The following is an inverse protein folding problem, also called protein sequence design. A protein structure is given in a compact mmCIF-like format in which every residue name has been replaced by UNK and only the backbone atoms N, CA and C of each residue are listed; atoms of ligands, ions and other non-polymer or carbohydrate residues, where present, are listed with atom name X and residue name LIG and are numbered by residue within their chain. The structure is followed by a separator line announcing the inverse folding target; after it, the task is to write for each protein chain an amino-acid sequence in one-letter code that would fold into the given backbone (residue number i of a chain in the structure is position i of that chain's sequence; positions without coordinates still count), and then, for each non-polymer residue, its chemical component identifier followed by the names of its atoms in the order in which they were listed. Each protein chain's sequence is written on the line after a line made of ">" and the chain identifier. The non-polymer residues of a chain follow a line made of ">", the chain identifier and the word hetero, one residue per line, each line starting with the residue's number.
data_IF_145143106423
#
_entry.id   IF_145143106423
#
_cell.length_a   1.000
_cell.length_b   1.000
_cell.length_c   1.000
_cell.angle_alpha   90.00
_cell.angle_beta   90.00
_cell.angle_gamma   90.00
#
_symmetry.space_group_name_H-M   'P 1'
#
loop_
_entity.id
_entity.type
_entity.pdbx_description
1 polymer ?
#
# COMPACT_ATOMS: atom_id res chain seq x y z
N UNK A 1 -50.70 36.81 24.67
CA UNK A 1 -50.69 35.68 26.53
C UNK A 1 -49.31 35.88 27.00
N UNK A 2 -48.67 36.61 27.73
CA UNK A 2 -47.20 37.00 28.42
C UNK A 2 -46.81 35.50 29.58
N UNK A 3 -45.94 35.42 30.21
CA UNK A 3 -45.28 34.77 30.93
C UNK A 3 -43.65 34.03 30.61
N UNK A 4 -42.92 34.87 30.97
CA UNK A 4 -41.84 35.02 31.89
C UNK A 4 -41.09 33.64 32.51
N UNK A 5 -40.42 33.20 32.66
CA UNK A 5 -38.79 33.87 32.95
C UNK A 5 -38.08 32.58 33.26
N UNK A 6 -36.55 32.42 33.38
CA UNK A 6 -35.69 33.39 33.48
C UNK A 6 -34.23 33.18 33.53
N UNK A 7 -33.65 33.91 33.14
CA UNK A 7 -31.62 34.41 32.66
C UNK A 7 -30.75 33.28 33.71
N UNK A 8 -29.86 32.78 33.77
CA UNK A 8 -28.46 32.66 34.41
C UNK A 8 -27.53 32.93 33.41
N UNK A 9 -26.91 33.93 33.40
CA UNK A 9 -25.57 33.88 33.91
C UNK A 9 -24.58 32.89 33.04
N UNK A 10 -23.14 33.19 32.76
CA UNK A 10 -22.23 34.25 32.85
C UNK A 10 -21.66 33.93 31.45
N UNK A 11 -20.95 35.04 30.90
CA UNK A 11 -19.64 35.91 31.49
C UNK A 11 -17.90 34.32 30.48
N UNK A 12 -17.57 34.66 29.45
CA UNK A 12 -16.52 35.56 29.28
C UNK A 12 -16.47 35.74 27.97
N UNK A 13 -15.95 37.41 27.79
CA UNK A 13 -16.14 38.24 26.94
C UNK A 13 -14.44 38.66 26.79
N UNK A 14 -13.76 38.76 25.49
CA UNK A 14 -12.76 39.77 24.93
C UNK A 14 -11.32 38.82 24.87
N UNK A 15 -10.53 39.16 24.31
CA UNK A 15 -10.34 39.77 23.19
C UNK A 15 -8.14 40.44 23.85
N UNK A 16 -7.29 40.79 23.41
CA UNK A 16 -6.11 41.63 23.26
C UNK A 16 -5.31 41.12 24.26
N UNK A 17 -4.06 42.02 24.05
CA UNK A 17 -3.01 42.12 22.99
C UNK A 17 -1.64 42.04 23.54
N UNK A 18 -0.76 42.73 23.02
CA UNK A 18 0.57 43.36 23.20
C UNK A 18 1.06 42.80 24.58
N UNK A 19 2.94 42.87 24.60
CA UNK A 19 4.00 43.25 23.74
C UNK A 19 5.29 43.50 24.56
N UNK A 20 6.22 42.99 23.65
CA UNK A 20 7.76 43.47 24.27
C UNK A 20 8.80 43.02 24.44
N UNK A 21 9.88 41.93 24.29
CA UNK A 21 10.90 43.01 24.19
C UNK A 21 11.81 42.75 25.21
N UNK A 22 13.14 41.75 25.57
CA UNK A 22 14.24 42.17 25.54
C UNK A 22 15.10 41.26 26.22
N UNK A 23 16.23 41.59 24.96
CA UNK A 23 17.57 41.07 25.45
C UNK A 23 18.64 41.75 26.06
N UNK A 24 19.90 41.45 26.41
CA UNK A 24 20.79 40.69 26.36
C UNK A 24 22.02 40.31 27.46
N UNK A 25 22.62 39.24 26.61
CA UNK A 25 24.49 39.03 26.73
C UNK A 25 24.81 39.00 28.43
N UNK A 26 25.25 37.50 27.96
CA UNK A 26 26.70 37.37 28.98
C UNK A 26 27.70 36.38 28.21
N UNK A 27 28.66 36.93 27.51
CA UNK A 27 29.63 36.33 27.46
C UNK A 27 30.74 35.76 28.04
N UNK A 28 32.25 34.71 27.22
CA UNK A 28 33.24 34.23 27.45
C UNK A 28 32.63 33.35 28.81
N UNK A 29 34.05 32.15 28.72
CA UNK A 29 35.72 32.17 28.74
C UNK A 29 35.18 30.58 28.46
N UNK A 30 36.66 30.68 27.39
CA UNK A 30 37.12 28.87 26.67
C UNK A 30 38.90 29.12 27.21
N UNK A 31 39.06 28.12 27.83
CA UNK A 31 39.97 27.11 26.70
C UNK A 31 40.27 25.84 27.40
N UNK A 32 40.99 25.03 26.31
CA UNK A 32 41.89 23.91 26.02
C UNK A 32 41.92 22.65 27.04
N UNK A 33 42.09 21.52 26.64
CA UNK A 33 42.83 20.27 27.14
C UNK A 33 41.83 19.39 26.58
N UNK A 34 42.44 18.79 26.12
CA UNK A 34 42.43 16.51 26.65
C UNK A 34 42.08 15.56 25.17
N UNK A 35 42.74 15.14 24.74
CA UNK A 35 42.88 14.16 23.64
C UNK A 35 42.31 13.12 24.52
N UNK A 36 40.70 12.27 23.98
CA UNK A 36 40.45 11.19 24.42
C UNK A 36 40.13 10.40 23.24
N UNK A 37 40.58 9.56 22.68
CA UNK A 37 40.51 8.49 21.78
C UNK A 37 39.32 8.09 20.86
N UNK A 38 39.25 8.16 19.35
CA UNK A 38 38.35 7.36 18.45
C UNK A 38 37.66 6.06 19.56
N UNK A 39 36.73 5.85 20.22
CA UNK A 39 36.06 4.96 20.32
C UNK A 39 35.37 4.61 18.68
N UNK A 40 35.83 3.54 18.56
CA UNK A 40 35.28 3.04 16.66
C UNK A 40 33.50 2.90 16.81
N UNK A 41 33.10 3.73 16.10
CA UNK A 41 31.90 3.32 15.39
C UNK A 41 32.06 2.43 14.41
N UNK A 42 31.64 1.50 15.18
CA UNK A 42 30.51 0.51 13.84
C UNK A 42 29.84 0.62 13.28
N UNK A 43 29.89 0.97 11.69
CA UNK A 43 29.34 0.82 11.13
C UNK A 43 29.07 -0.49 10.61
N UNK A 44 28.31 -0.70 11.56
CA UNK A 44 27.45 -1.54 10.97
C UNK A 44 26.22 -1.48 10.03
N UNK A 45 26.83 -1.23 8.73
CA UNK A 45 26.31 -1.35 7.39
C UNK A 45 25.84 -3.16 7.37
N UNK A 46 24.59 -3.22 7.76
CA UNK A 46 23.57 -4.38 7.50
C UNK A 46 22.62 -4.94 7.87
N UNK A 47 21.74 -4.08 7.36
CA UNK A 47 20.65 -4.18 7.29
C UNK A 47 20.12 -4.96 6.39
N UNK A 48 20.57 -6.32 7.08
CA UNK A 48 19.67 -7.51 6.46
C UNK A 48 18.41 -7.87 7.08
N UNK A 49 17.79 -7.50 6.77
CA UNK A 49 16.18 -7.66 5.72
C UNK A 49 15.87 -9.14 6.65
N UNK A 50 15.67 -9.36 7.49
CA UNK A 50 15.54 -10.69 8.32
C UNK A 50 14.45 -10.92 6.83
N UNK A 51 14.42 -12.36 6.14
CA UNK A 51 13.81 -13.13 5.32
C UNK A 51 13.11 -13.45 6.53
N UNK A 52 11.75 -13.16 6.82
CA UNK A 52 10.91 -14.12 7.67
C UNK A 52 10.61 -15.26 7.00
N UNK A 53 11.58 -16.70 8.09
CA UNK A 53 11.16 -17.80 7.84
C UNK A 53 9.65 -18.44 7.68
N UNK A 54 9.19 -18.40 6.18
CA UNK A 54 8.20 -18.97 6.33
C UNK A 54 7.58 -19.62 7.12
N UNK A 55 6.11 -19.34 7.66
CA UNK A 55 5.25 -20.61 8.50
C UNK A 55 4.96 -21.55 7.70
N UNK A 56 4.57 -22.79 8.64
CA UNK A 56 4.27 -23.77 7.94
C UNK A 56 3.03 -23.59 7.34
N UNK A 57 1.81 -22.84 7.80
CA UNK A 57 0.94 -22.27 6.75
C UNK A 57 1.32 -21.83 5.25
N UNK A 58 2.33 -20.86 5.57
CA UNK A 58 2.80 -20.18 4.28
C UNK A 58 3.19 -21.29 3.38
N UNK A 59 3.98 -22.14 3.82
CA UNK A 59 4.21 -23.02 2.99
C UNK A 59 3.40 -24.09 2.57
N UNK A 60 2.20 -24.23 2.98
CA UNK A 60 0.96 -25.00 2.82
C UNK A 60 0.39 -24.46 2.36
N UNK A 61 0.12 -22.85 2.44
CA UNK A 61 -0.66 -22.22 1.21
C UNK A 61 0.26 -22.22 -0.70
N UNK A 62 1.41 -22.06 -0.37
CA UNK A 62 2.70 -22.07 -1.59
C UNK A 62 2.42 -23.11 -2.03
N UNK A 63 2.20 -24.58 -1.31
CA UNK A 63 2.07 -26.11 -1.89
C UNK A 63 0.81 -25.72 -3.13
N UNK A 64 -0.65 -25.51 -2.23
CA UNK A 64 -1.69 -25.25 -2.73
C UNK A 64 -1.52 -24.40 -4.01
N UNK A 65 -1.18 -23.06 -3.91
CA UNK A 65 -0.98 -22.93 -4.85
C UNK A 65 -0.25 -23.38 -6.65
N UNK A 66 1.00 -24.17 -6.16
CA UNK A 66 1.22 -25.13 -7.30
C UNK A 66 0.67 -25.79 -7.96
N UNK A 67 -0.09 -26.10 -6.86
CA UNK A 67 -0.90 -27.47 -7.17
C UNK A 67 -1.94 -26.89 -8.25
N UNK A 68 -3.11 -25.96 -7.96
CA UNK A 68 -3.87 -25.31 -8.16
C UNK A 68 -3.30 -24.98 -9.79
N UNK A 69 -1.89 -24.18 -10.01
CA UNK A 69 -1.54 -23.32 -10.98
C UNK A 69 -1.39 -24.41 -12.16
N UNK A 70 -1.27 -26.16 -11.38
CA UNK A 70 -0.93 -27.16 -12.37
C UNK A 70 -2.23 -27.04 -12.74
N UNK A 71 -3.62 -27.37 -12.23
CA UNK A 71 -4.87 -27.41 -12.82
C UNK A 71 -4.62 -26.52 -14.12
N UNK A 72 -4.82 -25.06 -13.64
CA UNK A 72 -4.83 -24.43 -14.81
C UNK A 72 -4.00 -24.56 -15.86
N UNK A 73 -2.71 -24.56 -16.03
CA UNK A 73 -2.09 -25.07 -16.82
C UNK A 73 -2.94 -26.49 -18.12
N UNK A 74 -3.62 -27.18 -17.48
CA UNK A 74 -4.77 -28.40 -17.84
C UNK A 74 -5.76 -27.82 -18.39
N UNK A 75 -5.80 -26.34 -17.91
CA UNK A 75 -7.42 -25.73 -18.40
C UNK A 75 -8.57 -26.08 -17.12
N UNK A 76 -8.40 -26.82 -16.38
CA UNK A 76 -8.82 -27.15 -15.29
C UNK A 76 -9.31 -26.18 -14.26
N UNK A 77 -9.83 -25.26 -14.43
CA UNK A 77 -9.88 -23.53 -13.91
C UNK A 77 -11.08 -24.28 -12.76
N UNK A 78 -12.22 -25.02 -12.86
CA UNK A 78 -13.35 -25.12 -11.89
C UNK A 78 -12.71 -26.01 -10.56
N UNK A 79 -11.56 -27.04 -11.29
CA UNK A 79 -11.16 -27.63 -10.29
C UNK A 79 -9.93 -27.04 -9.41
N UNK A 80 -9.13 -26.10 -10.29
CA UNK A 80 -8.50 -24.83 -9.33
C UNK A 80 -8.86 -23.80 -7.97
N UNK A 81 -10.06 -23.35 -8.54
CA UNK A 81 -10.80 -22.62 -7.30
C UNK A 81 -10.54 -23.14 -6.05
N UNK A 82 -10.96 -24.38 -5.48
CA UNK A 82 -11.38 -24.51 -4.46
C UNK A 82 -9.90 -24.54 -3.90
N UNK A 83 -8.98 -25.25 -4.37
CA UNK A 83 -7.57 -24.91 -3.88
C UNK A 83 -6.78 -23.64 -3.95
N UNK A 84 -7.14 -23.04 -4.48
CA UNK A 84 -6.53 -21.08 -4.37
C UNK A 84 -7.52 -20.97 -3.30
N UNK A 85 -8.64 -21.04 -3.20
CA UNK A 85 -9.35 -20.59 -2.05
C UNK A 85 -9.08 -21.07 -0.79
N UNK A 86 -8.60 -22.08 -0.63
CA UNK A 86 -7.87 -23.08 0.88
C UNK A 86 -6.69 -21.88 0.39
N UNK A 87 -5.83 -21.98 -0.18
CA UNK A 87 -4.39 -21.36 -0.60
C UNK A 87 -4.91 -19.88 0.57
N UNK A 88 -6.04 -19.14 0.17
CA UNK A 88 -5.80 -17.40 0.49
C UNK A 88 -6.51 -17.39 2.00
N UNK A 89 -7.16 -18.51 2.18
CA UNK A 89 -7.79 -18.85 4.10
C UNK A 89 -6.64 -18.92 4.79
N UNK A 90 -5.66 -20.11 4.30
CA UNK A 90 -4.33 -20.14 5.09
C UNK A 90 -3.40 -19.09 5.11
N UNK A 91 -3.23 -18.34 4.01
CA UNK A 91 -2.37 -16.98 4.01
C UNK A 91 -3.18 -15.93 3.63
N UNK A 92 -4.16 -15.47 3.90
CA UNK A 92 -4.69 -13.91 3.66
C UNK A 92 -3.94 -13.03 3.03
N UNK A 93 -3.02 -12.97 3.74
CA UNK A 93 -2.27 -11.79 2.83
C UNK A 93 -0.70 -12.35 1.44
N UNK A 94 -1.52 -13.33 1.01
CA UNK A 94 -0.72 -14.55 -0.13
C UNK A 94 -1.38 -13.58 -1.35
N UNK A 95 -0.63 -12.35 -1.71
CA UNK A 95 -1.35 -11.66 -2.92
C UNK A 95 -1.00 -12.35 -4.33
N UNK A 96 -0.32 -13.21 -5.06
CA UNK A 96 -0.25 -14.33 -5.80
C UNK A 96 -0.99 -15.24 -5.69
N UNK A 97 -1.62 -15.62 -4.94
CA UNK A 97 -3.03 -16.78 -4.67
C UNK A 97 -4.61 -15.97 -4.97
N UNK A 98 -4.74 -14.80 -4.41
CA UNK A 98 -5.93 -13.86 -5.21
C UNK A 98 -5.46 -13.59 -6.33
N UNK A 99 -4.74 -13.35 -7.03
CA UNK A 99 -4.51 -13.06 -8.61
C UNK A 99 -4.96 -14.13 -9.43
N UNK A 100 -3.77 -14.93 -9.05
CA UNK A 100 -4.46 -16.09 -9.34
C UNK A 100 -5.70 -16.84 -9.86
N UNK A 101 -6.23 -16.74 -8.26
CA UNK A 101 -8.07 -17.34 -8.51
C UNK A 101 -8.43 -16.13 -9.62
N UNK A 102 -8.05 -14.70 -9.62
CA UNK A 102 -8.87 -14.20 -10.04
C UNK A 102 -9.34 -14.19 -11.64
N UNK A 103 -7.41 -14.62 -11.68
CA UNK A 103 -7.37 -14.92 -13.65
C UNK A 103 -7.89 -16.20 -13.75
N UNK A 104 -8.24 -17.48 -13.02
CA UNK A 104 -9.65 -18.46 -13.22
C UNK A 104 -10.83 -18.23 -12.99
N UNK A 105 -11.16 -17.43 -11.92
CA UNK A 105 -12.47 -16.81 -12.12
C UNK A 105 -12.83 -16.11 -13.27
N UNK A 106 -11.89 -14.64 -14.16
CA UNK A 106 -12.04 -14.68 -15.15
C UNK A 106 -12.49 -15.54 -16.61
N UNK A 107 -11.52 -16.21 -16.53
CA UNK A 107 -11.89 -17.79 -17.56
C UNK A 107 -12.34 -18.39 -17.42
N UNK A 108 -13.59 -18.10 -16.13
CA UNK A 108 -14.56 -18.83 -16.35
C UNK A 108 -16.24 -17.87 -16.25
N UNK A 109 -15.94 -16.60 -16.84
CA UNK A 109 -16.82 -15.56 -16.82
C UNK A 109 -17.25 -15.25 -15.75
N UNK A 110 -16.41 -15.26 -14.11
CA UNK A 110 -17.13 -14.77 -13.26
C UNK A 110 -16.58 -13.53 -12.80
N UNK A 111 -17.29 -11.79 -13.95
CA UNK A 111 -15.78 -10.95 -13.65
C UNK A 111 -16.30 -10.51 -12.36
N UNK A 112 -17.09 -10.79 -11.25
CA UNK A 112 -17.34 -10.09 -10.24
C UNK A 112 -16.32 -10.35 -8.93
N UNK A 113 -16.28 -11.72 -9.34
CA UNK A 113 -15.37 -12.97 -8.20
C UNK A 113 -13.78 -12.37 -8.63
N UNK A 114 -13.49 -11.88 -10.50
CA UNK A 114 -12.38 -11.88 -10.37
C UNK A 114 -12.06 -10.21 -10.39
N UNK A 115 -12.82 -9.40 -10.33
CA UNK A 115 -12.75 -8.01 -9.71
C UNK A 115 -12.39 -7.82 -8.63
N UNK A 116 -13.21 -8.81 -7.35
CA UNK A 116 -12.05 -8.67 -6.43
C UNK A 116 -10.97 -9.33 -5.89
N UNK A 117 -10.74 -10.66 -6.17
CA UNK A 117 -9.51 -10.75 -6.58
C UNK A 117 -8.54 -9.89 -6.88
N UNK A 118 -8.82 -9.46 -7.47
CA UNK A 118 -7.74 -8.38 -8.42
C UNK A 118 -7.54 -6.89 -7.33
N UNK A 119 -8.99 -6.55 -6.63
CA UNK A 119 -8.82 -5.92 -5.97
C UNK A 119 -7.99 -6.08 -4.13
N UNK A 120 -8.43 -7.12 -3.69
CA UNK A 120 -7.81 -8.04 -3.18
C UNK A 120 -6.07 -7.92 -3.00
N UNK A 121 -6.09 -8.14 -4.45
CA UNK A 121 -4.01 -8.06 -4.74
C UNK A 121 -3.49 -6.35 -4.59
N UNK A 122 -4.72 -5.64 -5.22
CA UNK A 122 -3.95 -4.05 -4.98
C UNK A 122 -3.90 -3.46 -3.96
N UNK A 123 -4.84 -3.99 -2.87
CA UNK A 123 -5.10 -3.98 -1.44
C UNK A 123 -3.72 -4.32 -0.42
N UNK A 124 -3.10 -5.47 -0.94
CA UNK A 124 -1.83 -6.15 -0.71
C UNK A 124 -0.78 -5.33 -1.01
N UNK A 125 -0.96 -5.04 -2.46
CA UNK A 125 0.18 -4.82 -3.40
C UNK A 125 0.01 -3.24 -4.06
N UNK A 126 -0.48 -2.21 -3.62
CA UNK A 126 -0.61 -0.97 -4.12
C UNK A 126 0.36 -0.35 -5.41
N UNK A 127 1.13 -1.06 -5.52
CA UNK A 127 2.54 -0.87 -7.00
C UNK A 127 2.23 -1.62 -8.18
N UNK A 128 1.20 -3.10 -7.96
CA UNK A 128 1.14 -4.11 -8.64
C UNK A 128 0.79 -3.45 -10.22
N UNK A 129 0.99 -2.84 -10.77
CA UNK A 129 0.86 -2.69 -12.21
C UNK A 129 0.10 -3.72 -12.67
N UNK A 130 0.33 -4.90 -12.77
CA UNK A 130 -0.27 -5.92 -13.42
C UNK A 130 -1.74 -6.24 -12.87
N UNK A 131 -1.99 -5.79 -11.47
CA UNK A 131 -3.48 -6.42 -10.63
C UNK A 131 -4.65 -5.37 -11.44
N UNK A 132 -3.51 -4.25 -11.49
CA UNK A 132 -4.33 -3.05 -11.92
C UNK A 132 -4.78 -3.45 -13.70
N UNK A 133 -3.93 -3.75 -14.36
CA UNK A 133 -4.15 -4.21 -15.90
C UNK A 133 -5.03 -5.17 -15.70
N UNK A 134 -4.69 -6.38 -15.33
CA UNK A 134 -6.13 -7.82 -15.17
C UNK A 134 -7.23 -7.04 -14.51
N UNK A 135 -7.63 -5.64 -13.76
CA UNK A 135 -8.67 -5.49 -13.29
C UNK A 135 -9.41 -4.83 -14.60
N UNK A 136 -8.94 -3.87 -15.20
CA UNK A 136 -8.81 -3.02 -16.23
C UNK A 136 -9.51 -3.88 -17.45
N UNK A 137 -8.89 -4.93 -17.71
CA UNK A 137 -9.39 -6.14 -18.34
C UNK A 137 -10.61 -6.34 -18.37
N UNK A 138 -11.43 -6.79 -16.75
CA UNK A 138 -12.63 -7.21 -16.13
C UNK A 138 -13.58 -6.24 -16.71
N UNK A 139 -13.12 -4.74 -16.25
CA UNK A 139 -13.72 -3.70 -16.09
C UNK A 139 -14.09 -3.36 -17.55
N UNK A 140 -13.73 -3.71 -18.65
CA UNK A 140 -13.75 -3.85 -19.93
C UNK A 140 -15.31 -4.77 -20.43
N UNK A 141 -14.91 -5.75 -19.73
CA UNK A 141 -15.73 -7.05 -20.07
C UNK A 141 -17.32 -6.36 -19.63
N UNK A 142 -17.34 -6.13 -18.38
CA UNK A 142 -18.61 -5.69 -18.15
C UNK A 142 -19.19 -4.38 -18.11
N UNK A 143 -18.46 -3.86 -19.26
CA UNK A 143 -18.74 -2.31 -19.77
C UNK A 143 -18.98 -1.05 -18.65
N UNK A 144 -17.58 -1.20 -17.82
CA UNK A 144 -17.40 -0.47 -16.85
C UNK A 144 -16.32 0.99 -17.05
N UNK A 145 -16.30 1.37 -18.26
CA UNK A 145 -15.62 2.08 -18.99
C UNK A 145 -14.50 3.36 -18.23
N UNK A 146 -15.21 4.12 -17.58
CA UNK A 146 -14.56 5.02 -16.02
C UNK A 146 -13.79 4.42 -15.78
N UNK A 147 -13.86 2.70 -15.13
CA UNK A 147 -12.94 2.20 -14.06
C UNK A 147 -12.16 1.51 -15.11
N UNK A 148 -12.37 1.14 -15.84
CA UNK A 148 -11.42 0.64 -16.97
C UNK A 148 -10.14 1.62 -17.43
N UNK A 149 -10.54 2.48 -17.58
CA UNK A 149 -9.67 3.84 -17.75
C UNK A 149 -8.84 4.58 -16.94
N UNK A 150 -9.31 4.84 -15.83
CA UNK A 150 -8.35 4.47 -14.49
C UNK A 150 -7.48 3.48 -14.01
N UNK A 151 -8.42 2.28 -14.26
CA UNK A 151 -7.08 1.05 -13.81
C UNK A 151 -5.88 0.95 -14.83
N UNK A 152 -6.01 1.32 -15.96
CA UNK A 152 -5.19 1.12 -16.94
C UNK A 152 -4.27 2.48 -16.92
N UNK A 153 -4.78 3.59 -16.84
CA UNK A 153 -3.97 5.05 -16.98
C UNK A 153 -2.95 4.32 -15.00
N UNK A 154 -3.28 3.99 -14.45
CA UNK A 154 -2.40 3.57 -13.36
C UNK A 154 -1.62 2.39 -13.94
N UNK A 155 -2.19 1.69 -14.17
CA UNK A 155 -1.08 0.29 -14.64
C UNK A 155 -0.01 0.71 -15.92
N UNK A 156 -0.18 1.68 -16.67
CA UNK A 156 0.75 2.26 -17.29
C UNK A 156 1.60 3.46 -16.75
N UNK A 157 1.22 3.96 -15.32
CA UNK A 157 1.99 5.02 -14.72
C UNK A 157 3.15 3.83 -13.34
N UNK A 158 2.43 2.96 -12.70
CA UNK A 158 3.25 2.11 -12.53
C UNK A 158 4.22 1.05 -13.04
N UNK A 159 4.19 0.85 -14.42
CA UNK A 159 4.95 0.00 -15.18
C UNK A 159 6.04 1.01 -15.82
N UNK A 160 6.29 2.56 -15.79
CA UNK A 160 7.23 3.49 -16.01
C UNK A 160 6.95 3.90 -17.46
N UNK A 161 5.73 3.45 -18.33
CA UNK A 161 4.97 3.75 -18.86
C UNK A 161 4.60 5.41 -19.22
N UNK A 162 5.05 6.32 -17.88
CA UNK A 162 4.90 7.89 -17.44
C UNK A 162 5.76 8.51 -18.60
N UNK A 163 5.07 9.14 -19.42
CA UNK A 163 5.91 10.03 -20.44
C UNK A 163 7.17 10.51 -20.12
N UNK A 164 7.04 10.72 -18.61
CA UNK A 164 8.28 11.76 -18.19
C UNK A 164 9.67 11.34 -18.20
N UNK A 165 10.09 10.35 -18.96
CA UNK A 165 11.49 9.73 -19.81
C UNK A 165 12.20 10.77 -20.69
N UNK A 166 10.75 11.89 -20.83
CA UNK A 166 11.35 13.03 -21.80
C UNK A 166 11.80 14.51 -20.88
N UNK A 167 11.21 14.80 -19.25
CA UNK A 167 11.81 15.38 -18.96
C UNK A 167 13.34 15.21 -18.22
N UNK A 168 14.06 14.13 -18.08
CA UNK A 168 15.34 13.98 -17.43
C UNK A 168 16.74 13.84 -18.27
N UNK A 169 16.49 13.73 -19.71
CA UNK A 169 17.42 14.16 -20.99
C UNK A 169 17.65 15.31 -21.31
N UNK A 170 17.02 16.83 -20.88
CA UNK A 170 17.06 18.02 -21.32
C UNK A 170 17.57 18.92 -19.61
N UNK A 171 18.24 18.59 -19.37
CA UNK A 171 18.73 19.21 -17.88
C UNK A 171 20.42 18.53 -17.22
N UNK A 172 21.25 19.46 -18.39
CA UNK A 172 22.94 19.72 -18.42
C UNK A 172 23.40 18.66 -19.92
#
# INVERSE_FOLDING_TARGET
>A
MNKNLPAFLLGVLVCTAALLLTAPNGHAENPAGEEARPAGHQHEHGGRAKESKKTPQQKEALALLRKADALCDKGDFEASLPIYTKATELDPKFAEAFFKRGKAWYHLGSDLNAIEDFSKVIELNPKSAEAYFQRGVVWNSVGEEEKMIEDFKTAAKLAGMDHTTHEHILKW
#
